data_IF_425174878757
#
_entry.id   IF_425174878757
#
_cell.length_a   1.000
_cell.length_b   1.000
_cell.length_c   1.000
_cell.angle_alpha   90.00
_cell.angle_beta   90.00
_cell.angle_gamma   90.00
#
_symmetry.space_group_name_H-M   'P 1'
#
loop_
_entity.id
_entity.type
_entity.pdbx_description
1 polymer ?
#
# COMPACT_ATOMS: atom_id res chain seq x y z
N UNK A 1 -21.96 18.24 -9.50
CA UNK A 1 -20.72 17.04 -9.96
C UNK A 1 -20.10 16.76 -8.80
N UNK A 2 -19.62 17.66 -7.80
CA UNK A 2 -18.72 16.69 -6.56
C UNK A 2 -20.13 15.26 -6.42
N UNK A 3 -21.35 16.11 -5.63
CA UNK A 3 -22.12 14.83 -5.10
C UNK A 3 -22.34 13.76 -5.75
N UNK A 4 -22.16 13.81 -7.05
CA UNK A 4 -21.93 12.30 -7.38
C UNK A 4 -21.23 11.49 -7.45
N UNK A 5 -19.72 11.98 -7.55
CA UNK A 5 -18.47 11.22 -6.96
C UNK A 5 -18.59 10.74 -5.78
N UNK A 6 -19.08 11.11 -4.78
CA UNK A 6 -18.99 10.90 -3.57
C UNK A 6 -20.31 9.41 -3.61
N UNK A 7 -21.38 9.79 -4.29
CA UNK A 7 -22.41 8.50 -3.46
C UNK A 7 -21.51 7.27 -4.83
N UNK A 8 -21.23 7.14 -5.27
CA UNK A 8 -20.62 6.17 -5.74
C UNK A 8 -19.59 5.48 -4.94
N UNK A 9 -19.08 6.66 -4.27
CA UNK A 9 -17.63 5.66 -3.09
C UNK A 9 -18.58 4.94 -1.91
N UNK A 10 -19.44 5.85 -1.78
CA UNK A 10 -20.62 5.52 -0.06
C UNK A 10 -21.17 4.10 -0.83
N UNK A 11 -21.86 4.07 -2.24
CA UNK A 11 -22.21 2.85 -2.73
C UNK A 11 -21.11 1.87 -2.93
N UNK A 12 -19.99 1.85 -2.76
CA UNK A 12 -19.50 1.03 -3.26
C UNK A 12 -18.70 0.38 -2.11
N UNK A 13 -18.82 1.50 -0.75
CA UNK A 13 -18.25 0.89 0.75
C UNK A 13 -19.33 -0.01 0.71
N UNK A 14 -20.94 0.43 1.15
CA UNK A 14 -21.78 0.02 1.57
C UNK A 14 -21.91 -1.53 0.70
N UNK A 15 -22.02 -1.73 -0.49
CA UNK A 15 -21.78 -2.90 -1.33
C UNK A 15 -20.70 -4.23 -0.27
N UNK A 16 -19.53 -3.35 -0.33
CA UNK A 16 -18.50 -4.24 0.76
C UNK A 16 -18.75 -5.06 1.70
N UNK A 17 -19.64 -3.72 2.09
CA UNK A 17 -20.06 -3.70 3.47
C UNK A 17 -21.42 -4.82 3.81
N UNK A 18 -22.39 -3.98 2.82
CA UNK A 18 -23.66 -5.16 2.45
C UNK A 18 -23.04 -6.58 2.79
N UNK A 19 -21.98 -7.39 1.88
CA UNK A 19 -21.39 -8.23 1.74
C UNK A 19 -20.96 -9.06 2.22
N UNK A 20 -20.62 -8.50 3.66
CA UNK A 20 -19.92 -8.39 5.23
C UNK A 20 -20.85 -8.90 6.22
N UNK A 21 -22.20 -7.81 6.08
CA UNK A 21 -22.88 -8.03 6.84
C UNK A 21 -23.94 -9.13 6.80
N UNK A 22 -24.12 -9.33 5.07
CA UNK A 22 -24.90 -10.67 4.41
C UNK A 22 -24.29 -12.16 5.16
N UNK A 23 -23.34 -11.97 5.65
CA UNK A 23 -22.45 -13.27 6.16
C UNK A 23 -22.93 -13.33 7.61
N UNK A 24 -22.81 -12.23 8.59
CA UNK A 24 -22.97 -11.68 9.62
C UNK A 24 -24.41 -12.13 9.92
N UNK A 25 -24.98 -11.34 9.34
CA UNK A 25 -26.83 -11.57 9.30
C UNK A 25 -27.23 -13.21 9.30
N UNK A 26 -26.42 -13.60 8.63
CA UNK A 26 -26.91 -15.08 8.45
C UNK A 26 -26.26 -16.43 9.18
N UNK A 27 -25.31 -15.84 10.26
CA UNK A 27 -24.72 -16.53 11.32
C UNK A 27 -25.82 -16.05 12.34
N UNK A 28 -26.71 -15.03 12.66
CA UNK A 28 -27.39 -14.57 13.74
C UNK A 28 -29.02 -15.48 13.47
N UNK A 29 -29.20 -14.86 12.18
CA UNK A 29 -30.46 -15.72 11.82
C UNK A 29 -30.45 -17.35 12.08
N UNK A 30 -29.58 -17.92 12.15
CA UNK A 30 -29.68 -19.52 11.96
C UNK A 30 -30.40 -20.31 10.62
N UNK A 31 -30.84 -19.44 9.88
CA UNK A 31 -31.17 -20.20 8.91
C UNK A 31 -30.49 -20.71 7.63
N UNK A 32 -29.35 -20.10 7.28
CA UNK A 32 -28.20 -20.86 6.72
C UNK A 32 -27.30 -21.45 7.04
N UNK A 33 -26.67 -22.67 6.63
CA UNK A 33 -25.47 -23.04 6.93
C UNK A 33 -24.04 -22.28 6.77
N UNK A 34 -23.10 -22.19 7.49
CA UNK A 34 -21.75 -21.88 6.88
C UNK A 34 -21.29 -22.17 5.46
N UNK A 35 -21.16 -23.19 5.00
CA UNK A 35 -21.43 -23.43 3.64
C UNK A 35 -21.86 -22.90 2.92
N UNK A 36 -23.57 -22.31 2.84
CA UNK A 36 -24.18 -21.98 1.85
C UNK A 36 -23.76 -20.15 2.26
N UNK A 37 -23.12 -19.92 3.22
CA UNK A 37 -23.30 -18.16 2.97
C UNK A 37 -21.57 -18.01 2.70
N UNK A 38 -21.22 -19.32 2.34
CA UNK A 38 -19.25 -18.90 1.92
C UNK A 38 -19.39 -18.81 0.60
N UNK A 39 -20.54 -20.23 0.09
CA UNK A 39 -20.50 -19.99 -1.47
C UNK A 39 -21.51 -19.11 -2.11
N UNK A 40 -22.38 -17.96 -1.38
CA UNK A 40 -23.52 -17.20 -1.63
C UNK A 40 -22.27 -15.59 -1.55
N UNK A 41 -21.11 -15.22 -0.84
CA UNK A 41 -20.40 -14.57 -0.56
C UNK A 41 -19.65 -14.63 -1.98
N UNK A 42 -18.58 -16.07 -2.20
CA UNK A 42 -17.63 -16.15 -3.31
C UNK A 42 -18.48 -15.66 -4.87
N UNK A 43 -19.76 -16.34 -4.51
CA UNK A 43 -20.57 -16.15 -5.93
C UNK A 43 -20.74 -14.19 -5.94
N UNK A 44 -21.09 -13.82 -4.99
CA UNK A 44 -21.50 -12.51 -5.04
C UNK A 44 -19.92 -11.49 -5.37
N UNK A 45 -18.87 -11.86 -4.75
CA UNK A 45 -17.67 -11.68 -5.29
C UNK A 45 -17.43 -11.83 -6.59
N UNK A 46 -17.37 -13.10 -7.79
CA UNK A 46 -17.34 -13.42 -8.62
C UNK A 46 -18.32 -12.50 -9.37
N UNK A 47 -19.81 -12.31 -9.47
CA UNK A 47 -20.67 -11.49 -9.94
C UNK A 47 -20.25 -9.84 -10.06
N UNK A 48 -19.71 -9.18 -8.95
CA UNK A 48 -18.82 -8.07 -8.90
C UNK A 48 -17.77 -7.95 -9.52
N UNK A 49 -17.08 -8.45 -9.65
CA UNK A 49 -15.28 -8.78 -10.66
C UNK A 49 -15.94 -9.01 -12.00
N UNK A 50 -16.89 -10.25 -11.82
CA UNK A 50 -17.99 -9.82 -13.75
C UNK A 50 -18.25 -9.05 -14.19
N UNK A 51 -19.09 -8.34 -13.41
CA UNK A 51 -19.38 -6.94 -13.44
C UNK A 51 -18.74 -5.90 -14.04
N UNK A 52 -17.98 -5.78 -13.08
CA UNK A 52 -16.42 -4.52 -13.10
C UNK A 52 -15.92 -4.64 -14.57
N UNK A 53 -15.76 -6.03 -15.09
CA UNK A 53 -15.18 -5.97 -16.24
C UNK A 53 -16.49 -6.08 -17.69
N UNK A 54 -17.01 -6.31 -17.11
CA UNK A 54 -18.47 -6.51 -18.03
C UNK A 54 -18.62 -4.89 -18.21
N UNK A 55 -18.92 -4.14 -17.54
CA UNK A 55 -19.33 -2.72 -17.43
C UNK A 55 -18.16 -1.84 -18.47
N UNK A 56 -16.68 -2.52 -17.97
CA UNK A 56 -15.29 -2.24 -18.82
C UNK A 56 -15.31 -1.93 -20.39
N UNK A 57 -15.41 -3.47 -20.47
CA UNK A 57 -15.94 -4.31 -22.25
C UNK A 57 -16.74 -3.53 -22.86
N UNK A 58 -18.03 -3.45 -22.65
CA UNK A 58 -19.26 -2.68 -23.45
C UNK A 58 -19.30 -1.38 -23.31
N UNK A 59 -18.32 -0.59 -22.39
CA UNK A 59 -18.52 0.81 -22.47
C UNK A 59 -19.69 1.49 -22.06
N UNK A 60 -19.93 0.29 -21.36
CA UNK A 60 -21.43 0.53 -20.91
C UNK A 60 -21.71 2.16 -20.22
N UNK A 61 -22.45 3.08 -20.35
CA UNK A 61 -22.44 4.47 -20.50
C UNK A 61 -23.66 4.25 -18.80
N UNK A 62 -23.08 3.97 -17.77
CA UNK A 62 -23.85 4.10 -16.42
C UNK A 62 -24.26 5.65 -16.45
N UNK A 63 -25.83 5.65 -15.71
CA UNK A 63 -26.64 7.09 -15.85
C UNK A 63 -25.88 7.86 -15.35
N UNK A 64 -24.22 8.40 -15.31
CA UNK A 64 -23.58 9.01 -14.02
C UNK A 64 -22.45 9.71 -14.55
N UNK A 65 -23.27 11.60 -14.97
CA UNK A 65 -22.37 12.25 -15.94
C UNK A 65 -20.84 12.06 -15.70
N UNK A 66 -20.29 12.31 -16.23
CA UNK A 66 -18.35 12.77 -15.55
C UNK A 66 -17.76 11.86 -15.47
N UNK A 67 -16.88 12.05 -14.45
CA UNK A 67 -15.29 11.60 -13.99
C UNK A 67 -16.15 10.46 -13.68
N UNK A 68 -16.89 10.10 -12.77
CA UNK A 68 -17.83 9.53 -11.93
C UNK A 68 -18.17 8.24 -12.53
N UNK A 69 -17.95 7.77 -13.61
CA UNK A 69 -18.38 6.74 -14.84
C UNK A 69 -17.06 5.75 -14.93
N UNK A 70 -15.76 6.62 -14.71
CA UNK A 70 -15.04 5.68 -14.64
C UNK A 70 -14.71 5.00 -13.53
N UNK A 71 -14.96 5.39 -12.18
CA UNK A 71 -14.59 4.76 -11.11
C UNK A 71 -15.19 3.98 -10.53
N UNK A 72 -16.44 2.96 -11.22
CA UNK A 72 -17.69 2.45 -11.20
C UNK A 72 -16.74 0.96 -11.11
N UNK A 73 -16.13 0.69 -12.41
CA UNK A 73 -15.48 -0.64 -12.37
C UNK A 73 -14.42 -1.03 -11.23
N UNK A 74 -13.78 0.43 -11.00
CA UNK A 74 -12.67 -0.29 -10.11
C UNK A 74 -13.54 -0.68 -8.38
N UNK A 75 -14.55 0.67 -8.31
CA UNK A 75 -14.46 0.56 -6.88
C UNK A 75 -15.30 -1.40 -7.05
N UNK A 76 -16.50 -1.55 -7.96
CA UNK A 76 -16.71 -2.98 -7.95
C UNK A 76 -15.54 -4.26 -8.23
N UNK A 77 -14.54 -3.87 -8.57
CA UNK A 77 -13.96 -4.57 -8.54
C UNK A 77 -12.92 -5.08 -6.85
N UNK A 78 -12.95 -3.98 -6.48
CA UNK A 78 -12.65 -3.51 -4.87
C UNK A 78 -13.18 -4.45 -3.78
N UNK A 79 -14.38 -4.17 -4.26
CA UNK A 79 -15.55 -4.71 -3.37
C UNK A 79 -15.40 -6.09 -3.79
N UNK A 80 -15.50 -7.03 -4.99
CA UNK A 80 -15.44 -8.26 -5.31
C UNK A 80 -14.31 -8.97 -4.61
N UNK A 81 -13.28 -8.07 -4.88
CA UNK A 81 -11.97 -8.62 -4.32
C UNK A 81 -11.70 -8.83 -2.59
N UNK A 82 -12.28 -7.82 -2.26
CA UNK A 82 -12.54 -7.58 -0.87
C UNK A 82 -13.58 -9.07 -0.06
N UNK A 83 -14.78 -9.19 -0.66
CA UNK A 83 -15.50 -10.12 -0.57
C UNK A 83 -14.98 -11.59 -0.36
N UNK A 84 -14.50 -11.76 -1.53
CA UNK A 84 -13.60 -13.21 -2.08
C UNK A 84 -12.75 -13.90 -1.13
N UNK A 85 -11.53 -12.43 -1.06
CA UNK A 85 -10.88 -12.32 0.50
C UNK A 85 -11.27 -12.56 1.94
N UNK A 86 -12.44 -12.25 1.99
CA UNK A 86 -12.92 -12.65 3.13
C UNK A 86 -13.64 -13.78 3.50
N UNK A 87 -13.84 -14.02 2.10
CA UNK A 87 -14.76 -15.51 2.19
C UNK A 87 -13.67 -16.50 2.39
N UNK A 88 -12.39 -16.43 1.56
CA UNK A 88 -11.35 -17.35 1.60
C UNK A 88 -10.91 -17.69 2.86
N UNK A 89 -10.74 -16.24 3.75
CA UNK A 89 -10.33 -16.53 5.20
C UNK A 89 -11.07 -16.55 5.77
N UNK A 90 -12.37 -16.28 6.28
CA UNK A 90 -13.69 -17.11 6.62
C UNK A 90 -13.74 -18.81 6.63
N UNK A 91 -13.54 -18.73 5.77
CA UNK A 91 -13.75 -20.60 5.10
C UNK A 91 -12.41 -21.56 6.08
N UNK A 92 -10.82 -20.62 5.89
CA UNK A 92 -10.11 -21.46 6.46
C UNK A 92 -10.59 -21.03 8.33
N UNK A 93 -10.32 -19.70 8.68
CA UNK A 93 -9.97 -19.30 10.14
C UNK A 93 -10.82 -19.20 11.03
N UNK A 94 -11.99 -19.38 10.13
CA UNK A 94 -13.53 -19.21 11.33
C UNK A 94 -14.32 -20.38 11.06
N UNK A 95 -14.17 -21.30 10.20
CA UNK A 95 -14.87 -22.60 9.80
C UNK A 95 -13.89 -23.70 9.32
N UNK A 96 -13.14 -23.75 9.21
CA UNK A 96 -12.18 -25.08 8.95
C UNK A 96 -12.41 -25.88 7.64
N UNK A 97 -13.26 -25.32 6.71
CA UNK A 97 -13.49 -26.02 5.87
C UNK A 97 -12.59 -26.39 4.59
N UNK A 98 -11.13 -25.58 4.37
CA UNK A 98 -10.13 -25.69 3.95
C UNK A 98 -9.09 -25.90 4.59
N UNK A 99 -8.12 -26.42 4.37
CA UNK A 99 -6.56 -26.10 4.62
C UNK A 99 -5.64 -25.02 4.28
N UNK A 100 -4.55 -24.73 5.45
CA UNK A 100 -4.01 -23.37 5.37
C UNK A 100 -3.53 -23.47 3.55
N UNK A 101 -2.54 -24.88 3.16
CA UNK A 101 -2.12 -24.69 1.88
C UNK A 101 -3.20 -23.92 0.66
N UNK A 102 -4.63 -24.92 1.05
CA UNK A 102 -5.46 -24.37 -0.28
C UNK A 102 -6.02 -23.48 -0.20
N UNK A 103 -6.06 -22.47 1.59
CA UNK A 103 -6.13 -21.25 1.42
C UNK A 103 -5.21 -20.04 1.47
N UNK A 104 -3.97 -20.58 1.37
CA UNK A 104 -2.80 -19.72 0.60
C UNK A 104 -3.17 -19.49 -0.85
N UNK A 105 -3.03 -20.53 -1.31
CA UNK A 105 -3.28 -20.50 -2.73
C UNK A 105 -4.42 -19.99 -3.13
N UNK A 106 -5.36 -20.20 -2.71
CA UNK A 106 -6.61 -19.38 -3.07
C UNK A 106 -6.39 -17.87 -2.89
N UNK A 107 -5.77 -17.25 -1.86
CA UNK A 107 -5.52 -15.84 -1.41
C UNK A 107 -4.43 -15.25 -2.55
N UNK A 108 -3.81 -16.00 -2.96
CA UNK A 108 -2.79 -16.05 -3.70
C UNK A 108 -2.96 -15.29 -4.82
N UNK A 109 -4.16 -16.39 -5.96
CA UNK A 109 -4.81 -16.67 -6.83
C UNK A 109 -5.39 -15.07 -7.02
N UNK A 110 -6.21 -14.73 -5.82
CA UNK A 110 -7.26 -13.86 -5.77
C UNK A 110 -6.23 -12.35 -5.73
N UNK A 111 -4.95 -12.50 -4.99
CA UNK A 111 -4.40 -11.35 -5.19
C UNK A 111 -3.66 -10.89 -5.72
N UNK A 112 -3.32 -12.12 -6.76
CA UNK A 112 -2.56 -11.74 -8.40
C UNK A 112 -3.72 -11.32 -9.24
N UNK A 113 -4.92 -11.93 -8.95
CA UNK A 113 -5.90 -11.46 -9.88
C UNK A 113 -6.15 -9.77 -9.52
N UNK A 114 -6.51 -9.67 -8.31
CA UNK A 114 -6.12 -8.49 -8.05
C UNK A 114 -5.45 -7.20 -8.24
N UNK A 115 -4.31 -7.54 -8.44
CA UNK A 115 -3.06 -6.48 -8.87
C UNK A 115 -3.23 -6.84 -10.44
N UNK A 116 -3.34 -7.48 -11.06
CA UNK A 116 -3.67 -7.65 -12.27
C UNK A 116 -4.87 -6.62 -12.79
N UNK A 117 -6.30 -6.88 -12.03
CA UNK A 117 -6.95 -6.10 -12.27
C UNK A 117 -6.49 -4.29 -11.70
N UNK A 118 -6.13 -4.00 -10.67
CA UNK A 118 -5.45 -2.98 -10.76
C UNK A 118 -4.82 -2.16 -11.57
N UNK A 119 -3.77 -2.95 -12.68
CA UNK A 119 -3.17 -2.63 -13.67
C UNK A 119 -4.24 -2.55 -14.56
N UNK A 120 -5.74 -2.78 -14.37
CA UNK A 120 -6.25 -2.68 -16.05
C UNK A 120 -7.77 -1.48 -15.34
N UNK A 121 -7.91 -1.54 -14.10
CA UNK A 121 -9.11 -0.21 -13.75
C UNK A 121 -8.44 1.36 -13.31
N UNK A 122 -7.15 1.19 -12.70
CA UNK A 122 -6.49 2.69 -13.10
C UNK A 122 -5.89 2.91 -11.97
N UNK A 123 -5.74 4.22 -11.55
CA UNK A 123 -4.82 4.78 -10.47
C UNK A 123 -5.92 4.69 -8.78
N UNK A 124 -7.26 4.71 -9.27
CA UNK A 124 -7.96 4.51 -8.20
C UNK A 124 -8.10 3.40 -7.36
N UNK A 125 -8.08 2.28 -8.33
CA UNK A 125 -8.25 0.80 -7.02
C UNK A 125 -6.89 0.52 -6.52
N UNK A 126 -5.30 1.46 -7.44
CA UNK A 126 -4.43 0.82 -6.40
C UNK A 126 -4.63 1.95 -5.34
N UNK A 127 -4.79 2.88 -5.39
CA UNK A 127 -4.95 4.00 -4.76
C UNK A 127 -5.90 3.78 -3.21
N UNK A 128 -6.69 2.70 -3.37
CA UNK A 128 -7.50 2.10 -2.55
C UNK A 128 -6.42 0.83 -2.16
N UNK A 129 -6.19 0.28 -2.15
CA UNK A 129 -5.52 -0.97 -2.30
C UNK A 129 -3.87 -0.20 -1.19
N UNK A 130 -3.26 0.58 -1.32
CA UNK A 130 -2.74 1.72 -0.66
C UNK A 130 -2.72 1.76 0.94
N UNK A 131 -3.75 3.00 0.72
CA UNK A 131 -4.66 3.33 1.80
C UNK A 131 -5.22 2.06 3.13
N UNK A 132 -5.78 1.15 2.02
CA UNK A 132 -5.92 -0.29 3.14
C UNK A 132 -4.86 -0.89 3.86
N UNK A 133 -3.86 -1.23 2.95
CA UNK A 133 -2.28 -1.62 3.35
C UNK A 133 -1.92 -0.62 4.08
N UNK A 134 -2.29 0.82 4.25
CA UNK A 134 -1.56 1.88 5.06
C UNK A 134 -2.11 1.62 6.71
N UNK A 135 -3.40 1.54 6.51
CA UNK A 135 -4.32 1.32 7.34
C UNK A 135 -4.57 0.17 8.44
N UNK A 136 -4.09 -0.95 7.61
CA UNK A 136 -3.92 -2.46 8.51
C UNK A 136 -3.16 -2.71 9.54
N UNK A 137 -2.26 -2.11 9.86
CA UNK A 137 -0.82 -2.21 11.23
C UNK A 137 -1.97 -1.43 12.10
N UNK A 138 -2.73 -0.43 11.86
CA UNK A 138 -3.24 0.38 12.73
C UNK A 138 -4.72 -0.53 13.49
N UNK A 139 -5.13 -1.14 12.29
CA UNK A 139 -6.26 -2.09 13.05
C UNK A 139 -6.50 -3.07 13.60
N UNK A 140 -4.49 -4.02 13.76
CA UNK A 140 -4.26 -5.12 14.58
C UNK A 140 -3.81 -5.04 15.79
N UNK A 141 -4.39 -4.87 16.94
CA UNK A 141 -3.96 -4.32 18.02
C UNK A 141 -3.36 -5.77 18.54
N UNK A 142 -1.78 -5.21 18.93
CA UNK A 142 -1.08 -6.83 19.55
C UNK A 142 -0.76 -6.65 20.61
N UNK A 143 -1.60 -7.18 21.76
CA UNK A 143 -0.61 -7.56 23.09
C UNK A 143 0.33 -7.50 23.19
N UNK A 144 1.50 -7.86 22.33
CA UNK A 144 3.25 -7.64 22.01
C UNK A 144 3.65 -6.66 20.94
N UNK A 145 3.45 -5.75 20.86
CA UNK A 145 4.27 -4.81 19.28
C UNK A 145 5.30 -5.44 18.73
N UNK A 146 5.08 -5.57 17.46
CA UNK A 146 6.30 -6.72 16.92
C UNK A 146 6.99 -5.72 15.69
N UNK A 147 8.17 -4.81 15.91
CA UNK A 147 8.49 -3.69 14.65
C UNK A 147 9.12 -4.47 13.75
N UNK A 148 9.60 -5.81 13.58
CA UNK A 148 10.02 -6.44 12.56
C UNK A 148 8.69 -6.66 11.51
N UNK A 149 7.93 -7.12 12.15
CA UNK A 149 6.92 -7.61 11.65
C UNK A 149 5.43 -6.66 10.90
N UNK A 150 5.76 -5.56 11.48
CA UNK A 150 5.51 -3.91 10.81
C UNK A 150 6.63 -3.62 9.89
N UNK A 151 7.14 -3.57 9.79
CA UNK A 151 8.35 -2.57 8.66
C UNK A 151 8.83 -3.65 7.44
N UNK A 152 8.44 -5.33 7.71
CA UNK A 152 8.60 -5.97 6.38
C UNK A 152 7.08 -6.11 6.07
N UNK A 153 6.21 -5.73 6.35
CA UNK A 153 5.06 -5.65 6.09
C UNK A 153 4.58 -4.07 5.17
N UNK A 154 5.67 -3.66 5.88
CA UNK A 154 5.38 -1.99 4.94
C UNK A 154 6.55 -2.53 3.78
N UNK A 155 7.63 -2.83 4.15
CA UNK A 155 8.59 -3.04 3.13
C UNK A 155 7.67 -3.67 1.55
N UNK A 156 7.28 -4.98 1.97
CA UNK A 156 6.39 -6.24 0.86
C UNK A 156 5.52 -4.71 0.42
N UNK A 157 4.45 -4.42 0.73
CA UNK A 157 3.36 -3.12 0.93
C UNK A 157 3.93 -2.24 -0.63
N UNK A 158 5.62 -1.49 -0.05
CA UNK A 158 6.19 -0.34 -0.68
C UNK A 158 6.58 -1.34 -1.83
N UNK A 159 7.63 -2.12 -1.66
CA UNK A 159 7.62 -2.70 -2.99
C UNK A 159 6.75 -3.00 -4.08
N UNK A 160 5.25 -3.57 -3.49
CA UNK A 160 4.44 -3.69 -4.27
C UNK A 160 3.72 -2.46 -4.96
N UNK A 161 3.64 -1.65 -4.63
CA UNK A 161 2.76 -0.28 -4.67
C UNK A 161 4.09 0.44 -6.23
N UNK A 162 5.71 0.35 -5.98
CA UNK A 162 6.69 0.51 -6.42
C UNK A 162 5.87 0.42 -7.86
N UNK A 163 6.38 -1.17 -7.81
CA UNK A 163 6.33 -1.70 -9.14
C UNK A 163 4.83 -1.47 -9.92
N UNK A 164 3.88 -1.80 -9.44
CA UNK A 164 2.39 -1.23 -9.97
C UNK A 164 2.42 0.32 -10.58
N UNK A 165 3.32 1.35 -9.55
CA UNK A 165 3.15 2.86 -10.06
C UNK A 165 4.07 3.07 -11.14
N UNK A 166 5.28 1.99 -11.60
CA UNK A 166 6.71 1.84 -13.10
C UNK A 166 5.64 1.35 -13.62
N UNK A 167 4.81 0.87 -13.58
CA UNK A 167 4.29 -0.47 -14.76
C UNK A 167 3.13 0.84 -15.28
N UNK A 168 2.62 1.69 -14.71
CA UNK A 168 1.82 2.72 -15.35
C UNK A 168 2.04 4.09 -15.39
N UNK A 169 3.35 4.52 -14.73
CA UNK A 169 4.19 5.68 -14.42
C UNK A 169 3.23 6.81 -13.18
N UNK A 170 2.77 6.24 -12.22
CA UNK A 170 1.47 6.64 -11.58
C UNK A 170 2.59 7.43 -10.93
N UNK A 171 3.15 8.52 -10.60
CA UNK A 171 4.40 9.25 -9.52
C UNK A 171 3.82 9.69 -8.12
N UNK A 172 2.00 9.82 -8.41
CA UNK A 172 1.26 10.35 -7.11
C UNK A 172 1.32 9.18 -6.49
N UNK A 173 0.88 7.58 -6.96
CA UNK A 173 0.88 6.90 -6.30
C UNK A 173 2.15 6.33 -5.70
N UNK A 174 3.08 6.40 -6.07
CA UNK A 174 4.45 6.36 -5.46
C UNK A 174 5.06 7.16 -4.71
N UNK A 175 4.76 8.76 -4.94
CA UNK A 175 4.89 9.16 -3.46
C UNK A 175 4.36 9.21 -2.48
N UNK A 176 2.68 8.89 -2.22
CA UNK A 176 1.73 8.63 -1.72
C UNK A 176 2.31 7.26 -0.88
N UNK A 177 3.05 6.01 -1.63
CA UNK A 177 3.32 4.74 -1.07
C UNK A 177 4.35 5.12 0.20
N UNK A 178 5.56 6.01 -0.90
CA UNK A 178 6.77 6.55 -0.09
C UNK A 178 6.01 7.39 1.25
N UNK A 179 5.22 8.17 1.12
CA UNK A 179 4.87 9.42 2.12
C UNK A 179 4.12 8.33 3.27
N UNK A 180 3.10 7.35 3.26
CA UNK A 180 2.30 6.16 3.91
C UNK A 180 3.73 5.47 5.19
N UNK A 181 4.56 5.26 4.52
CA UNK A 181 5.50 4.33 4.78
C UNK A 181 6.73 5.09 5.95
N UNK A 182 6.96 6.49 5.18
CA UNK A 182 7.73 7.34 6.03
C UNK A 182 6.80 7.79 7.05
N UNK A 183 5.40 7.81 7.44
CA UNK A 183 4.50 8.64 8.76
C UNK A 183 4.78 7.10 9.42
N UNK A 184 4.65 5.86 9.11
CA UNK A 184 4.38 4.89 10.05
C UNK A 184 5.86 4.83 10.60
N UNK A 185 7.15 5.28 10.10
CA UNK A 185 8.56 5.17 10.84
C UNK A 185 8.87 6.19 11.75
N UNK A 186 8.28 7.67 11.38
CA UNK A 186 7.92 8.97 12.09
C UNK A 186 7.21 8.27 13.61
N UNK A 187 5.80 7.93 13.38
CA UNK A 187 4.92 7.63 14.51
C UNK A 187 5.44 6.48 14.83
N UNK A 188 6.12 5.57 14.84
CA UNK A 188 7.01 4.53 15.46
C UNK A 188 8.08 4.48 16.38
N UNK A 189 8.52 5.93 16.02
CA UNK A 189 9.81 6.67 16.45
C UNK A 189 9.50 7.39 17.75
N UNK A 190 8.44 8.16 17.38
CA UNK A 190 7.40 8.84 18.54
C UNK A 190 6.74 8.32 19.72
N UNK A 191 6.58 6.88 19.84
CA UNK A 191 5.23 6.52 19.82
C UNK A 191 5.96 5.58 20.79
N UNK A 192 7.02 4.37 20.30
CA UNK A 192 7.92 3.16 20.95
C UNK A 192 8.86 4.09 22.57
N UNK A 193 8.37 3.05 23.68
CA UNK A 193 9.19 3.77 24.26
C UNK A 193 11.26 2.77 24.56
N UNK A 194 11.01 1.66 23.69
CA UNK A 194 11.74 1.41 23.27
C UNK A 194 12.40 1.21 21.68
N UNK A 195 12.61 2.33 20.93
CA UNK A 195 12.46 2.26 19.65
C UNK A 195 13.96 0.99 19.22
N UNK A 196 13.41 0.51 18.59
CA UNK A 196 14.11 -0.90 17.37
C UNK A 196 14.53 -0.18 16.55
N UNK A 197 15.88 0.04 16.40
CA UNK A 197 16.75 0.78 15.63
C UNK A 197 17.09 0.03 14.09
N UNK A 198 17.59 -1.03 14.57
CA UNK A 198 17.51 -1.99 13.47
C UNK A 198 16.23 -2.31 12.23
N UNK A 199 15.26 -2.00 12.87
CA UNK A 199 13.84 -1.97 11.54
C UNK A 199 13.79 -0.96 10.97
N UNK A 200 14.01 0.36 12.05
CA UNK A 200 14.11 1.44 11.69
C UNK A 200 15.14 1.77 10.32
N UNK A 201 16.35 1.44 10.67
CA UNK A 201 17.08 0.83 9.43
C UNK A 201 16.72 0.10 8.20
N UNK A 202 16.66 -0.61 8.67
CA UNK A 202 15.84 -1.65 7.71
C UNK A 202 14.99 -1.47 7.27
N UNK A 203 13.72 -0.57 7.30
CA UNK A 203 12.95 0.39 6.71
C UNK A 203 13.36 1.35 5.89
N UNK A 204 13.92 2.37 6.27
CA UNK A 204 14.67 3.36 5.48
C UNK A 204 15.58 2.46 4.20
N UNK A 205 16.47 1.70 4.80
CA UNK A 205 17.38 1.12 3.37
C UNK A 205 16.10 0.39 2.76
N UNK A 206 15.38 -0.13 3.19
CA UNK A 206 14.01 -0.90 1.92
C UNK A 206 13.47 0.20 1.36
N UNK A 207 12.92 1.41 1.62
CA UNK A 207 13.17 2.75 1.08
C UNK A 207 13.78 3.05 -0.05
N UNK A 208 14.80 3.27 0.15
CA UNK A 208 15.78 3.45 -0.45
C UNK A 208 16.21 2.62 -1.61
N UNK A 209 16.21 1.27 -1.32
CA UNK A 209 16.43 0.24 -2.00
C UNK A 209 15.51 -0.09 -3.30
N UNK A 210 13.75 0.18 -3.22
CA UNK A 210 12.96 0.59 -3.62
C UNK A 210 12.94 1.92 -4.31
N UNK A 211 13.44 2.83 -4.13
CA UNK A 211 13.50 4.06 -4.95
C UNK A 211 14.67 3.66 -5.64
N UNK A 212 15.70 3.34 -5.76
CA UNK A 212 17.06 2.95 -6.23
C UNK A 212 16.48 1.79 -7.50
N UNK A 213 16.37 0.58 -7.09
CA UNK A 213 16.26 -0.73 -7.82
C UNK A 213 14.65 -0.72 -8.47
N UNK A 214 13.77 0.12 -8.05
CA UNK A 214 12.17 -0.35 -8.84
C UNK A 214 11.90 0.93 -9.54
N UNK A 215 11.77 1.95 -8.69
CA UNK A 215 11.80 3.58 -9.36
C UNK A 215 12.24 4.23 -10.45
N UNK A 216 13.68 4.20 -10.26
CA UNK A 216 14.43 4.62 -11.03
C UNK A 216 15.29 3.65 -11.56
N UNK A 217 15.18 2.43 -12.14
CA UNK A 217 15.94 1.51 -12.55
C UNK A 217 16.25 1.69 -14.04
N UNK A 218 17.46 1.90 -14.57
CA UNK A 218 17.34 2.23 -15.73
C UNK A 218 17.38 1.07 -16.72
N UNK A 219 17.28 -0.05 -16.65
CA UNK A 219 17.09 -1.18 -17.06
C UNK A 219 15.42 -1.50 -17.58
N UNK A 220 14.48 -0.73 -17.18
CA UNK A 220 12.85 -0.30 -17.20
C UNK A 220 12.80 1.32 -18.07
N UNK A 221 13.72 1.69 -18.11
CA UNK A 221 14.17 2.99 -18.85
C UNK A 221 14.38 3.22 -20.41
N UNK A 222 14.91 2.20 -20.66
CA UNK A 222 15.86 1.98 -22.59
C UNK A 222 14.95 2.64 -23.53
N UNK A 223 13.56 3.43 -23.29
CA UNK A 223 12.89 4.07 -24.56
C UNK A 223 12.10 5.33 -24.04
N UNK A 224 12.39 5.92 -22.70
CA UNK A 224 12.02 6.47 -22.21
C UNK A 224 13.16 8.00 -21.84
N UNK A 225 14.27 7.75 -21.65
CA UNK A 225 15.39 8.64 -21.37
C UNK A 225 15.72 10.21 -22.60
N UNK A 226 15.23 9.85 -23.76
CA UNK A 226 15.56 11.44 -24.45
C UNK A 226 14.51 12.83 -23.97
N UNK A 227 13.38 12.45 -23.50
CA UNK A 227 12.61 13.28 -23.38
C UNK A 227 12.12 14.15 -21.90
N UNK A 228 12.97 13.19 -20.90
CA UNK A 228 12.96 13.83 -18.92
C UNK A 228 14.46 13.86 -18.56
N UNK A 229 15.09 14.98 -19.06
CA UNK A 229 15.83 15.22 -17.93
C UNK A 229 15.44 16.51 -16.55
N UNK A 230 14.47 15.79 -16.71
CA UNK A 230 13.43 16.14 -15.61
C UNK A 230 13.57 15.78 -14.28
N UNK A 231 13.48 16.78 -13.47
CA UNK A 231 13.09 16.89 -11.82
C UNK A 231 12.36 15.55 -11.62
N UNK A 232 12.64 14.19 -10.35
CA UNK A 232 11.25 13.87 -10.05
C UNK A 232 10.98 13.92 -8.81
N UNK A 233 9.95 14.71 -8.82
CA UNK A 233 9.59 15.28 -7.62
C UNK A 233 9.01 13.76 -6.12
N UNK A 234 8.63 12.40 -6.62
CA UNK A 234 8.32 11.54 -5.66
C UNK A 234 9.59 11.02 -5.01
N UNK A 235 10.77 11.66 -5.41
CA UNK A 235 12.11 10.96 -5.15
C UNK A 235 12.50 12.33 -3.52
N UNK A 236 11.81 13.18 -3.52
CA UNK A 236 11.69 14.28 -2.42
C UNK A 236 11.19 13.94 -1.47
N UNK A 237 9.98 12.97 -0.98
CA UNK A 237 9.26 12.24 0.23
C UNK A 237 9.95 11.25 0.89
N UNK A 238 10.59 10.13 0.17
CA UNK A 238 11.83 9.44 1.13
C UNK A 238 12.81 9.96 1.62
N UNK A 239 13.36 11.09 0.48
CA UNK A 239 14.73 12.01 1.30
C UNK A 239 14.03 13.03 2.68
N UNK A 240 12.62 13.54 2.93
CA UNK A 240 12.17 13.79 3.87
C UNK A 240 12.34 13.20 5.00
N UNK A 241 11.63 12.12 4.54
CA UNK A 241 11.20 11.28 6.08
C UNK A 241 12.37 10.90 6.55
N UNK A 242 13.67 10.10 5.57
CA UNK A 242 14.83 9.55 6.06
C UNK A 242 15.62 10.60 6.48
N UNK A 243 15.86 12.00 5.91
CA UNK A 243 16.36 12.99 6.85
C UNK A 243 15.34 13.57 8.50
N UNK A 244 14.43 13.24 7.99
CA UNK A 244 13.79 13.52 9.66
C UNK A 244 13.90 12.37 10.61
N UNK A 245 13.98 11.06 10.09
CA UNK A 245 14.39 10.39 11.23
C UNK A 245 16.08 10.31 11.69
N UNK A 246 16.58 10.77 10.43
CA UNK A 246 18.06 10.47 10.40
C UNK A 246 18.33 11.96 12.00
N UNK A 247 17.77 12.91 11.64
CA UNK A 247 17.78 14.10 12.44
C UNK A 247 16.95 13.56 14.33
N UNK A 248 16.05 12.79 14.06
CA UNK A 248 15.27 12.31 15.21
C UNK A 248 16.26 11.70 15.73
N UNK A 249 16.93 10.87 15.18
CA UNK A 249 18.09 9.96 15.85
C UNK A 249 19.31 10.20 16.90
N UNK A 250 19.59 11.59 16.13
CA UNK A 250 20.98 12.35 16.05
C UNK A 250 21.02 13.18 17.25
N UNK A 251 19.66 14.15 17.53
CA UNK A 251 19.16 15.26 18.30
C UNK A 251 18.91 14.63 19.65
N UNK A 252 17.86 13.52 19.24
CA UNK A 252 16.74 13.78 20.61
C UNK A 252 17.95 12.86 21.90
N UNK A 253 18.36 13.45 22.91
CA UNK A 253 19.23 13.34 23.90
C UNK A 253 18.85 11.39 24.81
N UNK A 254 17.39 11.10 24.23
CA UNK A 254 17.20 9.56 24.61
C UNK A 254 18.10 8.76 23.79
N UNK A 255 18.28 9.21 22.68
CA UNK A 255 18.73 8.29 22.15
C UNK A 255 20.58 8.28 21.40
N UNK A 256 21.05 9.68 21.71
CA UNK A 256 22.51 10.23 21.47
C UNK A 256 22.75 9.63 22.99
N UNK A 257 22.68 9.49 24.00
CA UNK A 257 23.27 8.64 25.00
C UNK A 257 23.07 7.20 24.69
N UNK A 258 22.90 6.95 23.71
CA UNK A 258 22.56 5.22 23.39
C UNK A 258 23.53 4.82 22.51
N UNK A 259 24.55 6.04 21.54
CA UNK A 259 25.80 5.48 20.35
C UNK A 259 24.71 5.89 19.26
N UNK A 260 23.37 6.34 19.31
CA UNK A 260 22.46 5.81 18.36
C UNK A 260 22.96 7.20 17.27
N UNK A 261 23.95 8.30 17.42
CA UNK A 261 24.27 9.19 16.41
C UNK A 261 24.64 8.53 15.09
N UNK A 262 25.87 7.40 15.29
CA UNK A 262 26.20 6.13 14.34
C UNK A 262 24.89 6.18 13.30
N UNK A 263 23.96 5.45 13.80
CA UNK A 263 22.90 5.12 12.97
C UNK A 263 22.32 6.09 12.49
N UNK A 264 21.92 7.21 12.66
CA UNK A 264 21.79 9.20 11.62
C UNK A 264 23.00 8.95 11.13
N UNK A 265 23.95 8.50 10.75
CA UNK A 265 25.03 9.25 10.05
C UNK A 265 25.18 8.19 8.87
N UNK A 266 24.52 6.94 9.51
CA UNK A 266 24.48 5.65 8.35
C UNK A 266 23.58 5.95 7.06
N UNK A 267 22.38 6.80 7.85
CA UNK A 267 21.52 6.81 6.94
C UNK A 267 21.18 8.24 6.25
N UNK A 268 22.53 9.39 6.34
CA UNK A 268 22.61 10.15 5.92
C UNK A 268 24.07 9.68 4.80
N UNK A 269 24.94 8.84 4.98
CA UNK A 269 25.66 8.21 4.24
C UNK A 269 24.79 7.51 3.04
N UNK A 270 24.18 6.58 3.40
CA UNK A 270 22.64 6.41 2.51
C UNK A 270 22.34 7.37 1.24
N UNK A 271 21.65 7.83 1.83
CA UNK A 271 21.15 9.27 1.39
C UNK A 271 21.82 9.70 -0.03
N UNK A 272 23.03 10.24 0.74
CA UNK A 272 24.18 10.55 -0.21
C UNK A 272 24.72 9.56 -1.73
N UNK A 273 25.08 8.07 -1.13
CA UNK A 273 25.45 6.97 -1.87
C UNK A 273 24.39 6.48 -2.91
N UNK A 274 23.01 6.71 -2.21
CA UNK A 274 22.23 6.61 -3.36
C UNK A 274 22.07 7.77 -4.63
N UNK A 275 21.81 8.81 -4.11
CA UNK A 275 22.23 10.19 -5.32
C UNK A 275 23.12 10.11 -6.19
N UNK A 276 24.44 9.22 -5.62
CA UNK A 276 25.56 9.61 -6.48
C UNK A 276 25.42 7.62 -7.30
N UNK A 277 24.37 6.81 -7.06
CA UNK A 277 24.71 5.79 -7.87
C UNK A 277 22.93 6.06 -8.79
N UNK A 278 22.29 6.90 -8.63
CA UNK A 278 21.52 7.45 -9.49
C UNK A 278 21.20 9.23 -9.10
N UNK A 279 21.70 9.81 -10.70
CA UNK A 279 21.66 11.09 -10.53
C UNK A 279 20.60 11.76 -10.67
N UNK A 280 18.78 10.67 -11.09
CA UNK A 280 17.71 11.39 -11.07
C UNK A 280 17.41 11.65 -9.39
N UNK A 281 18.14 10.83 -8.34
CA UNK A 281 17.90 11.43 -6.94
C UNK A 281 18.58 12.35 -5.99
N UNK A 282 18.87 13.38 -6.78
CA UNK A 282 19.42 14.61 -6.79
C UNK A 282 18.59 15.24 -5.08
N UNK A 283 17.25 15.00 -5.25
CA UNK A 283 16.72 15.54 -3.95
C UNK A 283 17.14 14.80 -2.54
N UNK A 284 17.93 13.96 -2.73
CA UNK A 284 18.49 13.20 -1.24
C UNK A 284 19.51 13.63 -0.93
N UNK A 285 20.82 14.25 -2.17
CA UNK A 285 21.12 15.13 -1.09
C UNK A 285 20.91 16.54 -0.56
N UNK A 286 20.21 17.20 -1.18
CA UNK A 286 19.82 18.79 -0.10
C UNK A 286 19.02 18.08 0.99
N UNK A 287 18.16 16.93 1.42
CA UNK A 287 17.57 16.17 2.38
C UNK A 287 18.52 15.87 3.22
N UNK A 288 19.69 15.49 2.88
CA UNK A 288 20.88 15.12 3.61
C UNK A 288 21.92 16.19 4.40
N UNK A 289 22.37 16.73 3.34
CA UNK A 289 22.75 18.34 3.64
C UNK A 289 21.76 19.37 4.67
N UNK A 290 20.54 19.58 4.37
CA UNK A 290 19.68 19.80 5.39
C UNK A 290 20.19 19.25 6.66
N UNK A 291 19.79 17.97 6.78
CA UNK A 291 19.49 17.02 8.12
C UNK A 291 20.85 17.49 8.56
N UNK A 292 22.20 17.27 7.70
CA UNK A 292 23.68 17.69 8.53
C UNK A 292 23.55 19.00 9.24
N UNK A 293 22.81 20.24 8.68
CA UNK A 293 23.26 21.23 9.22
C UNK A 293 22.36 21.34 10.30
N UNK A 294 20.94 20.81 10.84
CA UNK A 294 20.51 20.50 11.78
C UNK A 294 20.82 20.03 13.29
N UNK A 295 21.57 18.73 13.33
CA UNK A 295 22.33 17.60 13.97
C UNK A 295 23.54 18.39 14.72
#
# INVERSE_FOLDING_TARGET
>A
ALGTRWAVWVGGIALALGGLFLIRYTIEAGIFGPGVRLTMAGILGLALIAGAEFIRRTGFRVPVQGAAGAYIPSILTAAGAFILFGTVYAAHGIYGFIGPATAFALLGVIGVATIGASLVHGLALAGIGLVGAMVTPALVASQAPNPWALFVYLAIVLAASAATARIRDWKALMAAAFAGTGIWTILYMVDAPDVNLAAVLFMSLATLAVLALVWLAPFLTAGRDEAARGFDWPSIVPGFFIALSAIGLSVDPAFASAGDALHGAVLLAALVAVALYRPRALPLVFAAGIATVLI
#
